data_IF_071009186375
#
_entry.id   IF_071009186375
#
_cell.length_a   1.000
_cell.length_b   1.000
_cell.length_c   1.000
_cell.angle_alpha   90.00
_cell.angle_beta   90.00
_cell.angle_gamma   90.00
#
_symmetry.space_group_name_H-M   'P 1'
#
loop_
_entity.id
_entity.type
_entity.pdbx_description
1 polymer ?
#
# COMPACT_ATOMS: atom_id res chain seq x y z
N UNK A 1 -6.13 24.31 0.57
CA UNK A 1 -5.39 23.46 1.06
C UNK A 1 -6.80 22.16 1.56
N UNK A 2 -6.01 20.96 1.67
CA UNK A 2 -7.20 19.82 1.89
C UNK A 2 -7.61 19.92 2.92
N UNK A 3 -8.72 20.50 3.59
CA UNK A 3 -9.18 19.92 5.25
C UNK A 3 -8.83 18.94 5.11
N UNK A 4 -8.68 17.47 5.12
CA UNK A 4 -8.69 16.23 5.20
C UNK A 4 -7.22 16.10 5.61
N UNK A 5 -6.31 16.92 4.82
CA UNK A 5 -4.74 17.03 4.66
C UNK A 5 -4.05 15.95 6.31
N UNK A 6 -3.98 16.90 7.43
CA UNK A 6 -3.54 15.93 8.41
C UNK A 6 -4.38 14.93 9.08
N UNK A 7 -5.87 14.73 8.86
CA UNK A 7 -6.27 13.28 9.33
C UNK A 7 -5.82 12.19 8.38
N UNK A 8 -5.20 12.81 7.07
CA UNK A 8 -4.99 11.53 5.93
C UNK A 8 -3.69 11.31 5.96
N UNK A 9 -2.65 11.65 6.36
CA UNK A 9 -1.31 11.29 7.25
C UNK A 9 -1.77 10.53 8.36
N UNK A 10 -2.30 11.17 9.13
CA UNK A 10 -2.30 10.29 10.50
C UNK A 10 -2.39 9.13 10.11
N UNK A 11 -3.71 8.86 9.30
CA UNK A 11 -4.28 7.39 8.97
C UNK A 11 -3.31 6.87 8.15
N UNK A 12 -2.58 7.31 7.48
CA UNK A 12 -1.56 6.69 6.33
C UNK A 12 -0.26 5.96 7.30
N UNK A 13 0.12 6.73 7.98
CA UNK A 13 1.28 6.93 9.00
C UNK A 13 0.91 5.24 9.83
N UNK A 14 -0.56 5.11 10.40
CA UNK A 14 -0.67 3.86 11.06
C UNK A 14 -0.87 2.83 10.52
N UNK A 15 -1.62 3.01 9.09
CA UNK A 15 -1.84 1.78 8.19
C UNK A 15 -0.29 1.10 7.89
N UNK A 16 0.67 2.07 7.37
CA UNK A 16 1.63 1.41 6.61
C UNK A 16 2.58 1.05 8.15
N UNK A 17 3.05 1.47 8.73
CA UNK A 17 3.62 1.14 10.17
C UNK A 17 3.27 -0.20 10.56
N UNK A 18 1.72 -0.14 10.90
CA UNK A 18 1.25 -1.85 11.10
C UNK A 18 1.09 -2.58 10.14
N UNK A 19 1.33 -2.68 8.53
CA UNK A 19 1.51 -3.16 7.52
C UNK A 19 2.60 -3.80 7.38
N UNK A 20 3.62 -3.29 7.69
CA UNK A 20 5.44 -3.57 7.58
C UNK A 20 5.38 -4.33 8.73
N UNK A 21 4.74 -3.73 10.04
CA UNK A 21 5.40 -4.18 11.43
C UNK A 21 4.72 -5.81 11.11
N UNK A 22 3.41 -6.04 10.65
CA UNK A 22 3.22 -7.42 11.05
C UNK A 22 3.17 -8.22 9.92
N UNK A 23 3.47 -8.10 8.58
CA UNK A 23 3.72 -8.58 7.78
C UNK A 23 5.11 -8.48 6.81
N UNK A 24 5.34 -9.55 6.26
CA UNK A 24 6.42 -10.26 5.50
C UNK A 24 5.78 -9.27 4.34
N UNK A 25 6.63 -9.19 2.57
CA UNK A 25 5.96 -8.76 1.72
C UNK A 25 6.87 -9.25 0.69
N UNK A 26 6.35 -10.38 -0.21
CA UNK A 26 7.24 -10.86 -1.23
C UNK A 26 6.13 -10.09 -2.96
N UNK A 27 7.04 -10.00 -3.76
CA UNK A 27 6.58 -9.47 -4.95
C UNK A 27 5.65 -10.54 -5.99
N UNK A 28 4.46 -10.82 -6.21
CA UNK A 28 4.24 -11.70 -7.19
C UNK A 28 5.32 -12.12 -8.66
N UNK A 29 5.57 -13.02 -8.99
CA UNK A 29 6.03 -13.45 -9.90
C UNK A 29 5.92 -12.99 -11.25
N UNK A 30 6.94 -12.70 -11.98
CA UNK A 30 6.34 -12.48 -12.92
C UNK A 30 5.55 -10.96 -13.62
N UNK A 31 5.83 -10.09 -12.70
CA UNK A 31 5.03 -8.82 -12.10
C UNK A 31 5.94 -7.82 -12.19
N UNK A 32 5.99 -6.91 -13.76
CA UNK A 32 6.65 -5.73 -14.02
C UNK A 32 5.53 -4.85 -13.14
N UNK A 33 6.00 -3.58 -12.05
CA UNK A 33 5.46 -3.21 -11.85
C UNK A 33 4.76 -1.53 -13.20
N UNK A 34 3.74 -1.57 -13.50
CA UNK A 34 2.74 -0.63 -14.04
C UNK A 34 3.00 0.50 -13.41
N UNK A 35 3.06 1.89 -13.28
CA UNK A 35 2.91 2.81 -12.57
C UNK A 35 1.84 3.59 -13.20
N UNK A 36 1.48 2.82 -14.54
CA UNK A 36 0.44 3.89 -15.65
C UNK A 36 -0.65 3.83 -14.88
N UNK A 37 -1.74 5.51 -15.06
CA UNK A 37 -2.36 6.04 -14.60
C UNK A 37 -3.94 5.91 -15.28
N UNK A 38 -5.04 5.81 -14.73
CA UNK A 38 -5.84 5.79 -15.09
C UNK A 38 -6.70 6.76 -14.67
N UNK A 39 -7.48 8.23 -15.49
CA UNK A 39 -8.49 9.31 -14.84
C UNK A 39 -9.53 8.53 -14.59
N UNK A 40 -10.36 8.54 -13.62
CA UNK A 40 -11.86 8.02 -13.19
C UNK A 40 -12.27 9.12 -12.41
N UNK A 41 -13.48 9.17 -11.66
CA UNK A 41 -13.83 10.08 -10.33
C UNK A 41 -12.30 10.81 -9.42
N UNK A 42 -11.40 10.08 -9.38
CA UNK A 42 -9.77 10.37 -9.05
C UNK A 42 -8.88 9.69 -9.78
N UNK A 43 -7.60 9.97 -9.70
CA UNK A 43 -6.62 9.54 -10.31
C UNK A 43 -6.43 8.10 -9.80
N UNK A 44 -6.21 6.84 -10.36
CA UNK A 44 -6.05 5.49 -10.00
C UNK A 44 -5.05 4.78 -11.17
N UNK A 45 -4.31 3.83 -10.21
CA UNK A 45 -3.53 2.83 -11.34
C UNK A 45 -4.40 2.56 -11.67
N UNK A 46 -3.66 2.42 -13.14
CA UNK A 46 -4.40 1.57 -14.29
C UNK A 46 -4.58 0.06 -13.67
N UNK A 47 -3.62 -0.48 -13.56
CA UNK A 47 -3.28 -2.00 -12.95
C UNK A 47 -2.82 -2.08 -11.35
N UNK A 48 -3.46 -2.34 -10.47
CA UNK A 48 -3.48 -2.36 -9.20
C UNK A 48 -2.22 -3.20 -8.74
N UNK A 49 -1.49 -2.56 -8.04
CA UNK A 49 -0.40 -3.37 -6.90
C UNK A 49 -1.32 -4.49 -6.32
N UNK A 50 -0.21 -5.75 -6.61
CA UNK A 50 -0.52 -6.87 -6.03
C UNK A 50 0.66 -7.75 -5.34
N UNK A 51 0.33 -8.13 -4.03
CA UNK A 51 2.11 -8.76 -3.57
C UNK A 51 1.25 -10.31 -2.61
N UNK A 52 2.26 -10.78 -2.57
CA UNK A 52 1.82 -11.86 -1.20
C UNK A 52 2.66 -11.68 -0.15
N UNK A 53 1.55 -12.03 0.82
CA UNK A 53 1.68 -11.39 2.33
C UNK A 53 1.43 -12.36 3.22
N UNK A 54 2.73 -12.76 4.39
CA UNK A 54 2.90 -13.67 5.34
C UNK A 54 3.40 -12.86 6.78
N UNK A 55 2.27 -13.32 7.82
CA UNK A 55 2.53 -12.92 8.99
C UNK A 55 4.06 -13.28 9.56
N UNK A 56 4.76 -11.95 10.17
CA UNK A 56 6.03 -12.04 10.60
C UNK A 56 5.86 -12.95 11.82
N UNK A 57 6.27 -13.92 12.38
CA UNK A 57 6.52 -14.51 13.08
C UNK A 57 8.03 -13.56 13.87
N UNK A 58 7.09 -13.35 15.01
CA UNK A 58 7.64 -12.19 16.24
C UNK A 58 7.92 -13.78 16.96
N UNK A 59 9.07 -14.87 16.77
CA UNK A 59 9.74 -15.39 18.01
C UNK A 59 10.75 -14.46 19.09
N UNK A 60 9.61 -14.02 20.59
CA UNK A 60 9.91 -13.89 21.31
C UNK A 60 10.47 -15.20 22.14
#
# INVERSE_FOLDING_TARGET
>A
ICPGYGLALLHLEYFVANLIWYFEWTAMDGNDIDLSEKQEFTICMKNPLSAYISPRVNTF
#
